data_IF_477804749524
#
_entry.id   IF_477804749524
#
_cell.length_a   1.000
_cell.length_b   1.000
_cell.length_c   1.000
_cell.angle_alpha   90.00
_cell.angle_beta   90.00
_cell.angle_gamma   90.00
#
_symmetry.space_group_name_H-M   'P 1'
#
loop_
_entity.id
_entity.type
_entity.pdbx_description
1 polymer ?
#
# COMPACT_ATOMS: atom_id res chain seq x y z
N UNK A 1 -8.45 -5.17 24.35
CA UNK A 1 -8.62 -3.75 23.91
C UNK A 1 -7.48 -2.78 23.74
N UNK A 2 -7.67 -2.28 22.22
CA UNK A 2 -6.32 -1.59 21.70
C UNK A 2 -7.17 -0.14 22.64
N UNK A 3 -6.64 0.30 23.62
CA UNK A 3 -6.52 1.87 24.08
C UNK A 3 -6.38 2.61 23.08
N UNK A 4 -6.93 3.88 23.52
CA UNK A 4 -7.06 5.43 22.50
C UNK A 4 -6.07 5.78 22.61
N UNK A 5 -4.89 5.57 22.73
CA UNK A 5 -4.52 6.32 23.65
C UNK A 5 -2.71 5.63 22.93
N UNK A 6 -1.87 5.96 21.36
CA UNK A 6 -0.19 5.58 20.63
C UNK A 6 -0.51 4.58 20.50
N UNK A 7 -0.50 5.16 18.83
CA UNK A 7 0.59 4.33 17.72
C UNK A 7 1.18 3.30 18.03
N UNK A 8 1.09 2.10 18.90
CA UNK A 8 2.38 1.47 19.00
C UNK A 8 2.05 0.72 18.43
N UNK A 9 3.46 0.48 17.29
CA UNK A 9 3.10 -0.66 15.71
C UNK A 9 3.02 -1.91 16.14
N UNK A 10 3.35 -2.45 17.76
CA UNK A 10 3.42 -3.92 18.44
C UNK A 10 2.13 -4.42 18.55
N UNK A 11 1.08 -2.96 19.02
CA UNK A 11 -0.17 -4.44 19.17
C UNK A 11 -1.09 -4.75 17.91
N UNK A 12 -0.77 -3.82 16.86
CA UNK A 12 -1.96 -4.71 15.91
C UNK A 12 -1.04 -6.05 14.66
N UNK A 13 0.40 -6.45 15.46
CA UNK A 13 1.01 -7.00 14.74
C UNK A 13 0.54 -8.68 15.15
N UNK A 14 -0.25 -8.82 16.23
CA UNK A 14 -0.42 -10.34 16.79
C UNK A 14 -1.89 -11.08 16.55
N UNK A 15 -2.66 -9.79 16.44
CA UNK A 15 -4.38 -10.41 16.48
C UNK A 15 -4.93 -9.81 15.29
N UNK A 16 -5.90 -10.80 14.48
CA UNK A 16 -6.51 -10.52 13.16
C UNK A 16 -7.15 -8.93 13.01
N UNK A 17 -6.18 -8.62 12.00
CA UNK A 17 -6.01 -7.26 11.72
C UNK A 17 -7.31 -6.82 11.16
N UNK A 18 -8.14 -7.27 11.33
CA UNK A 18 -10.11 -6.54 10.76
C UNK A 18 -10.29 -6.37 11.33
N UNK A 19 -10.28 -6.99 13.13
CA UNK A 19 -11.03 -7.40 13.74
C UNK A 19 -10.77 -5.65 14.83
N UNK A 20 -9.33 -5.24 15.11
CA UNK A 20 -9.50 -4.09 15.59
C UNK A 20 -9.98 -2.58 14.57
N UNK A 21 -9.57 -2.96 13.00
CA UNK A 21 -10.32 -1.98 12.32
C UNK A 21 -12.20 -2.04 12.15
N UNK A 22 -12.44 -2.93 12.64
CA UNK A 22 -14.59 -2.86 13.00
C UNK A 22 -14.73 -2.53 13.78
N UNK A 23 -13.43 -2.51 15.41
CA UNK A 23 -13.61 -2.14 16.12
C UNK A 23 -13.86 -0.74 16.69
N UNK A 24 -12.39 0.01 15.57
CA UNK A 24 -12.27 1.45 15.53
C UNK A 24 -13.70 2.23 14.15
N UNK A 25 -14.35 1.88 14.08
CA UNK A 25 -15.38 1.83 13.38
C UNK A 25 -14.69 2.36 11.91
N UNK A 26 -13.91 1.89 11.25
CA UNK A 26 -13.09 2.23 9.81
C UNK A 26 -13.18 1.27 8.81
N UNK A 27 -14.15 0.11 8.96
CA UNK A 27 -14.86 -0.81 8.03
C UNK A 27 -15.76 -1.30 8.61
N UNK A 28 -16.80 -2.02 7.02
CA UNK A 28 -18.16 -2.79 7.36
C UNK A 28 -17.92 -3.89 7.12
N UNK A 29 -19.09 -4.94 8.20
CA UNK A 29 -19.00 -6.06 8.00
C UNK A 29 -19.64 -6.63 6.83
N UNK A 30 -19.50 -7.87 5.95
CA UNK A 30 -20.53 -8.64 5.08
C UNK A 30 -20.24 -8.23 3.62
N UNK A 31 -18.91 -7.78 3.44
CA UNK A 31 -19.07 -8.00 1.77
C UNK A 31 -17.85 -9.35 1.72
N UNK A 32 -17.46 -9.73 2.92
CA UNK A 32 -16.66 -11.30 2.45
C UNK A 32 -17.51 -11.98 3.30
N UNK A 33 -16.76 -13.32 2.46
CA UNK A 33 -18.47 -14.30 2.78
C UNK A 33 -17.51 -15.02 3.88
N UNK A 34 -18.51 -15.24 5.28
CA UNK A 34 -19.18 -15.96 6.27
C UNK A 34 -17.77 -17.22 5.94
N UNK A 35 -16.24 -16.99 6.95
CA UNK A 35 -15.48 -17.94 7.06
C UNK A 35 -14.02 -17.50 6.40
N UNK A 36 -14.26 -16.75 5.07
CA UNK A 36 -13.00 -15.98 4.54
C UNK A 36 -13.09 -14.46 5.09
N UNK A 37 -11.96 -14.25 5.81
CA UNK A 37 -11.45 -13.09 6.83
C UNK A 37 -11.18 -11.95 5.55
N UNK A 38 -10.60 -10.86 6.23
CA UNK A 38 -10.24 -10.33 5.27
C UNK A 38 -8.60 -10.84 4.55
N UNK A 39 -8.53 -10.51 3.67
CA UNK A 39 -7.70 -11.26 2.63
C UNK A 39 -7.26 -9.97 1.33
N UNK A 40 -6.16 -10.36 0.83
CA UNK A 40 -5.55 -9.00 0.24
C UNK A 40 -6.23 -8.66 -0.97
N UNK A 41 -7.64 -10.09 -1.80
CA UNK A 41 -8.03 -9.66 -2.64
C UNK A 41 -9.91 -9.26 -2.63
N UNK A 42 -10.23 -9.47 -1.01
CA UNK A 42 -11.56 -8.94 -0.59
C UNK A 42 -10.98 -8.34 0.57
N UNK A 43 -11.11 -6.84 1.09
CA UNK A 43 -11.33 -6.60 2.15
C UNK A 43 -12.37 -5.50 2.24
N UNK A 44 -13.40 -5.33 3.12
CA UNK A 44 -15.05 -4.80 3.32
C UNK A 44 -14.08 -3.53 2.75
N UNK A 45 -15.72 -2.48 2.56
CA UNK A 45 -15.86 -1.35 2.48
C UNK A 45 -15.30 -0.71 3.73
N UNK A 46 -14.05 0.36 3.39
CA UNK A 46 -13.12 0.60 4.23
C UNK A 46 -13.28 2.42 4.08
N UNK A 47 -13.68 2.81 5.20
CA UNK A 47 -13.58 4.19 5.49
C UNK A 47 -12.31 4.79 5.88
N UNK A 48 -11.53 5.66 4.84
CA UNK A 48 -10.40 6.16 5.44
C UNK A 48 -10.30 7.11 7.06
N UNK A 49 -9.57 6.83 7.91
CA UNK A 49 -9.47 8.03 8.79
C UNK A 49 -8.74 9.54 8.39
N UNK A 50 -8.89 10.21 9.66
CA UNK A 50 -8.97 11.64 8.98
C UNK A 50 -7.53 11.50 9.02
N UNK A 51 -6.58 12.65 8.29
CA UNK A 51 -5.12 12.78 8.29
C UNK A 51 -4.54 11.31 7.57
N UNK A 52 -5.16 10.52 7.41
CA UNK A 52 -4.65 9.00 6.78
C UNK A 52 -4.77 9.11 5.69
N UNK A 53 -4.10 7.78 4.85
CA UNK A 53 -4.36 7.41 3.53
C UNK A 53 -3.68 6.35 3.18
N UNK A 54 -5.19 5.55 2.55
CA UNK A 54 -4.50 4.55 1.67
C UNK A 54 -4.14 4.21 1.01
N UNK A 55 -2.76 3.31 0.28
CA UNK A 55 -2.13 3.18 -0.28
C UNK A 55 -2.36 1.97 -0.60
N UNK A 56 -2.08 1.81 -2.34
CA UNK A 56 -2.33 0.66 -3.19
C UNK A 56 -1.58 0.45 -4.26
N UNK A 57 -0.47 -0.51 -4.30
CA UNK A 57 0.50 -0.79 -6.14
C UNK A 57 -0.66 -0.73 -6.65
N UNK A 58 0.17 -0.17 -7.89
CA UNK A 58 -0.50 -0.78 -9.51
C UNK A 58 -0.16 -2.28 -9.75
N UNK A 59 0.82 -2.83 -9.13
CA UNK A 59 0.95 -4.38 -9.33
C UNK A 59 0.75 -5.33 -8.00
N UNK A 60 -1.07 -4.78 -8.47
CA UNK A 60 -1.94 -5.29 -7.15
C UNK A 60 -1.30 -6.75 -6.40
N UNK A 61 -1.05 -7.95 -7.32
CA UNK A 61 -0.43 -9.15 -6.68
C UNK A 61 1.28 -9.46 -5.76
N UNK A 62 2.07 -8.11 -6.61
CA UNK A 62 3.14 -8.10 -6.21
C UNK A 62 3.45 -6.68 -5.26
N UNK A 63 2.95 -6.21 -4.37
CA UNK A 63 2.57 -5.03 -3.47
C UNK A 63 2.32 -5.82 -2.34
N UNK A 64 3.00 -4.83 -1.22
CA UNK A 64 2.68 -4.83 0.04
C UNK A 64 2.52 -3.58 0.35
N UNK A 65 1.08 -3.32 0.18
CA UNK A 65 0.55 -1.92 0.65
C UNK A 65 -0.36 -2.13 1.57
N UNK A 66 -1.02 -1.28 1.77
CA UNK A 66 -1.99 -0.78 3.01
C UNK A 66 -3.32 -1.54 3.18
N UNK A 67 -3.30 -2.90 2.24
CA UNK A 67 -4.33 -4.30 2.58
C UNK A 67 -3.34 -5.13 3.24
N UNK A 68 -2.13 -4.85 3.84
CA UNK A 68 -1.50 -5.56 4.89
C UNK A 68 -1.04 -4.68 5.94
N UNK A 69 -0.54 -3.70 5.97
CA UNK A 69 -0.06 -2.93 6.58
C UNK A 69 -0.85 -1.62 7.53
N UNK A 70 -2.01 -1.82 6.80
CA UNK A 70 -3.18 -0.85 7.13
C UNK A 70 -2.61 1.05 6.36
N UNK A 71 -3.70 2.19 7.22
CA UNK A 71 -3.06 3.10 6.86
C UNK A 71 -2.02 3.95 6.81
N UNK A 72 -1.51 4.58 5.81
CA UNK A 72 -0.10 5.99 6.03
C UNK A 72 -0.58 7.09 6.57
N UNK A 73 0.18 7.56 8.17
CA UNK A 73 -0.35 9.15 8.32
C UNK A 73 0.01 10.14 7.36
N UNK A 74 -0.49 11.34 7.02
CA UNK A 74 -0.41 12.19 6.23
C UNK A 74 1.04 12.89 6.46
N UNK A 75 1.85 13.18 7.70
CA UNK A 75 3.16 13.04 7.67
C UNK A 75 4.03 12.29 7.40
N UNK A 76 3.98 11.23 7.30
CA UNK A 76 4.72 10.53 6.34
C UNK A 76 4.74 10.64 5.33
N UNK A 77 3.95 11.22 4.46
CA UNK A 77 4.00 11.63 3.11
C UNK A 77 5.13 12.50 2.64
N UNK A 78 6.08 12.35 1.82
CA UNK A 78 7.03 13.41 1.46
C UNK A 78 6.71 14.27 0.26
N UNK A 79 6.25 13.68 -0.65
CA UNK A 79 5.47 14.06 -1.74
C UNK A 79 4.94 13.18 -2.94
N UNK A 80 4.67 14.27 -4.16
CA UNK A 80 4.37 12.97 -4.96
C UNK A 80 5.07 12.95 -6.24
N UNK A 81 5.81 11.76 -6.87
CA UNK A 81 6.01 11.69 -8.05
C UNK A 81 5.65 11.99 -9.26
N UNK A 82 6.96 12.91 -10.21
CA UNK A 82 6.43 13.58 -11.41
C UNK A 82 7.21 13.47 -12.33
N UNK A 83 8.09 12.68 -12.20
CA UNK A 83 8.75 12.56 -13.19
C UNK A 83 10.19 11.26 -13.24
N UNK A 84 9.74 10.05 -14.48
CA UNK A 84 11.17 9.45 -14.60
C UNK A 84 12.80 9.44 -14.87
N UNK A 85 13.34 10.20 -13.85
CA UNK A 85 14.19 10.86 -13.97
C UNK A 85 15.56 9.60 -15.03
N UNK A 86 15.43 8.58 -14.45
CA UNK A 86 16.37 7.43 -14.90
C UNK A 86 15.84 5.96 -14.80
N UNK A 87 16.04 5.25 -15.94
CA UNK A 87 15.49 3.53 -16.37
C UNK A 87 16.43 2.88 -16.62
N UNK A 88 16.12 1.97 -16.48
CA UNK A 88 17.94 1.19 -17.01
C UNK A 88 16.95 -0.79 -16.91
N UNK A 89 17.46 -1.24 -18.02
CA UNK A 89 16.48 -2.79 -17.82
C UNK A 89 18.18 -3.89 -17.34
N UNK A 90 18.15 -4.38 -16.01
CA UNK A 90 18.77 -4.77 -15.38
C UNK A 90 18.79 -6.48 -15.69
N UNK A 91 18.17 -6.99 -16.70
CA UNK A 91 18.46 -8.40 -17.10
C UNK A 91 19.51 -8.64 -18.08
N UNK A 92 19.73 -7.03 -18.97
CA UNK A 92 20.10 -7.63 -20.12
C UNK A 92 21.90 -7.15 -20.24
N UNK A 93 21.97 -7.90 -19.00
CA UNK A 93 23.37 -7.28 -18.61
C UNK A 93 24.61 -7.10 -19.54
N UNK A 94 24.36 -8.50 -20.54
CA UNK A 94 25.43 -9.33 -21.74
C UNK A 94 25.54 -7.94 -23.01
N UNK A 95 24.76 -6.71 -22.54
CA UNK A 95 24.27 -5.83 -24.00
C UNK A 95 25.29 -4.51 -23.44
N UNK A 96 26.00 -3.58 -24.29
CA UNK A 96 26.53 -2.91 -24.18
C UNK A 96 25.27 -1.32 -23.37
N UNK A 97 26.24 -0.50 -22.37
CA UNK A 97 25.04 0.37 -21.71
C UNK A 97 24.12 0.91 -22.32
N UNK A 98 24.43 1.06 -23.51
CA UNK A 98 23.64 2.54 -23.90
C UNK A 98 22.36 1.59 -25.00
N UNK A 99 22.31 -0.05 -24.79
CA UNK A 99 21.27 -0.66 -24.91
C UNK A 99 20.31 -0.99 -23.97
N UNK A 100 20.94 -0.73 -22.63
CA UNK A 100 20.31 -0.64 -21.55
C UNK A 100 19.31 -0.25 -20.51
N UNK A 101 19.86 1.02 -21.20
CA UNK A 101 19.31 2.83 -21.24
C UNK A 101 17.60 2.27 -21.74
N UNK A 102 16.71 2.69 -20.90
CA UNK A 102 15.10 3.04 -21.81
C UNK A 102 14.85 4.06 -22.01
N UNK A 103 15.38 4.71 -22.97
CA UNK A 103 15.25 6.02 -23.17
C UNK A 103 13.76 6.42 -23.52
N UNK A 104 12.82 5.91 -24.10
CA UNK A 104 11.32 5.70 -24.06
C UNK A 104 10.62 6.30 -23.04
N UNK A 105 11.85 6.28 -22.01
CA UNK A 105 10.45 6.57 -20.41
C UNK A 105 11.37 7.49 -19.16
N UNK A 106 12.46 7.75 -20.23
CA UNK A 106 13.23 9.11 -19.81
C UNK A 106 12.76 10.33 -20.12
N UNK A 107 12.06 11.17 -18.71
CA UNK A 107 11.95 12.72 -18.41
C UNK A 107 10.42 12.43 -19.21
N UNK A 108 9.79 11.25 -19.13
CA UNK A 108 8.50 11.23 -18.91
C UNK A 108 7.80 11.42 -17.84
N UNK A 109 6.46 12.67 -17.56
CA UNK A 109 5.56 12.93 -16.49
C UNK A 109 4.83 11.86 -16.13
N UNK A 110 4.81 11.58 -15.39
CA UNK A 110 3.61 10.44 -14.43
C UNK A 110 2.47 10.90 -14.25
N UNK A 111 1.25 10.80 -14.91
CA UNK A 111 0.20 11.66 -15.04
C UNK A 111 -0.64 11.30 -13.63
#
# INVERSE_FOLDING_TARGET
MCSSTGWNSNACQHQGRYECLLEAGIGERGIVPPGRGWNRHNFGPLTVPENSYFMMGDNRDNSSDSRFWGFVPRENIVGKAWIIYFSWDGAQLKRRFWQVIRFNRLLNFIR
#
